data_IF_068846423383
#
_entry.id   IF_068846423383
#
_cell.length_a   1.000
_cell.length_b   1.000
_cell.length_c   1.000
_cell.angle_alpha   90.00
_cell.angle_beta   90.00
_cell.angle_gamma   90.00
#
_symmetry.space_group_name_H-M   'P 1'
#
loop_
_entity.id
_entity.type
_entity.pdbx_description
1 polymer ?
#
# COMPACT_ATOMS: atom_id res chain seq x y z
N UNK A 1 -3.44 3.62 14.73
CA UNK A 1 -2.35 2.65 14.89
C UNK A 1 -2.45 1.80 15.79
N UNK A 2 -3.05 1.63 17.20
CA UNK A 2 -3.56 0.78 18.17
C UNK A 2 -3.61 -0.36 17.57
N UNK A 3 -5.45 -0.42 16.78
CA UNK A 3 -5.62 -1.60 15.95
C UNK A 3 -4.79 -2.45 15.12
N UNK A 4 -4.06 -1.52 14.37
CA UNK A 4 -3.39 -1.93 13.27
C UNK A 4 -2.05 -2.67 13.68
N UNK A 5 -1.25 -2.53 15.13
CA UNK A 5 -0.79 -2.99 16.12
C UNK A 5 -1.49 -4.51 16.88
N UNK A 6 -2.11 -4.48 16.83
CA UNK A 6 -3.15 -5.69 17.55
C UNK A 6 -3.43 -6.39 16.10
N UNK A 7 -4.00 -6.12 15.01
CA UNK A 7 -3.65 -7.31 13.95
C UNK A 7 -2.25 -7.96 14.08
N UNK A 8 -1.35 -7.46 13.97
CA UNK A 8 -0.21 -7.58 13.17
C UNK A 8 0.63 -8.69 15.15
N UNK A 9 -0.03 -8.38 16.18
CA UNK A 9 0.27 -9.22 17.24
C UNK A 9 -0.64 -9.97 17.38
N UNK A 10 -1.62 -10.48 16.83
CA UNK A 10 -2.39 -11.18 16.99
C UNK A 10 -2.19 -12.51 15.95
N UNK A 11 -1.76 -12.30 14.59
CA UNK A 11 -1.41 -13.08 13.95
C UNK A 11 0.49 -14.03 14.24
N UNK A 12 0.91 -12.79 15.26
CA UNK A 12 1.96 -13.23 15.85
C UNK A 12 2.02 -14.48 17.12
N UNK A 13 1.24 -13.82 17.94
CA UNK A 13 0.64 -14.18 18.89
C UNK A 13 0.03 -16.00 18.58
N UNK A 14 -0.96 -16.24 17.57
CA UNK A 14 -1.17 -17.32 16.80
C UNK A 14 -0.10 -18.24 16.13
N UNK A 15 0.81 -18.21 16.17
CA UNK A 15 2.16 -18.85 15.59
C UNK A 15 1.88 -18.36 14.14
N UNK A 16 1.61 -17.16 13.26
CA UNK A 16 1.54 -16.43 11.78
C UNK A 16 3.34 -16.32 11.97
N UNK A 17 3.39 -16.09 10.82
CA UNK A 17 4.94 -15.21 10.35
C UNK A 17 4.88 -14.06 10.74
N UNK A 18 6.23 -13.63 10.41
CA UNK A 18 6.39 -11.94 10.30
C UNK A 18 6.02 -11.45 9.28
N UNK A 19 5.88 -12.60 7.70
CA UNK A 19 5.27 -11.69 6.72
C UNK A 19 4.27 -11.76 6.49
N UNK A 20 3.25 -12.32 7.33
CA UNK A 20 1.43 -12.73 7.34
C UNK A 20 1.02 -11.60 8.54
N UNK A 21 1.70 -11.36 9.03
CA UNK A 21 1.57 -10.14 10.67
C UNK A 21 1.89 -8.95 9.58
N UNK A 22 2.94 -8.44 8.66
CA UNK A 22 3.36 -7.55 8.16
C UNK A 22 2.36 -7.08 6.89
N UNK A 23 1.95 -8.28 6.28
CA UNK A 23 0.71 -7.76 5.53
C UNK A 23 -0.39 -7.40 6.06
N UNK A 24 -1.46 -8.34 7.10
CA UNK A 24 -2.59 -8.23 7.71
C UNK A 24 -2.56 -6.64 8.09
N UNK A 25 -1.28 -6.40 8.76
CA UNK A 25 -1.36 -5.23 9.34
C UNK A 25 -1.23 -3.96 8.20
N UNK A 26 -0.34 -3.86 7.18
CA UNK A 26 -0.69 -3.11 6.21
C UNK A 26 -1.82 -3.00 5.39
N UNK A 27 -2.51 -4.00 5.10
CA UNK A 27 -4.24 -4.56 4.81
C UNK A 27 -4.86 -3.42 5.53
N UNK A 28 -4.67 -3.48 6.61
CA UNK A 28 -5.74 -2.86 7.15
C UNK A 28 -5.65 -1.43 7.36
N UNK A 29 -4.50 -1.20 7.38
CA UNK A 29 -3.89 0.62 6.80
C UNK A 29 -4.17 0.93 6.00
N UNK A 30 -4.24 0.21 4.34
CA UNK A 30 -4.72 0.55 3.20
C UNK A 30 -6.40 0.90 3.37
N UNK A 31 -7.08 -0.29 4.24
CA UNK A 31 -8.44 -0.45 4.04
C UNK A 31 -9.06 1.44 4.62
N UNK A 32 -7.90 1.78 6.21
CA UNK A 32 -8.28 3.04 6.72
C UNK A 32 -8.24 4.55 6.29
N UNK A 33 -9.52 4.89 5.79
CA UNK A 33 -9.35 6.11 4.88
C UNK A 33 -8.29 7.33 5.28
N UNK A 34 -7.52 7.30 6.06
CA UNK A 34 -7.25 8.51 7.45
C UNK A 34 -5.70 8.29 6.84
N UNK A 35 -5.06 7.44 6.26
CA UNK A 35 -3.58 7.01 5.54
C UNK A 35 -3.27 7.35 4.22
N UNK A 36 -1.84 7.90 3.68
CA UNK A 36 -2.34 8.24 2.65
C UNK A 36 -1.41 6.57 1.88
N UNK A 37 -2.55 5.47 1.95
CA UNK A 37 -2.45 4.25 1.02
C UNK A 37 -3.86 3.72 0.94
N UNK A 38 -3.56 2.89 -0.67
CA UNK A 38 -4.65 2.06 -0.81
C UNK A 38 -6.27 3.11 -0.72
N UNK A 39 -6.93 2.86 0.07
CA UNK A 39 -8.43 3.89 0.45
C UNK A 39 -7.46 5.23 1.45
N UNK A 40 -8.07 6.51 0.46
CA UNK A 40 -7.68 7.67 0.96
C UNK A 40 -6.01 8.08 1.06
N UNK A 41 -5.64 7.12 -0.09
CA UNK A 41 -4.65 7.80 -0.84
C UNK A 41 -4.57 8.81 -1.78
N UNK A 42 -3.68 9.49 -1.77
CA UNK A 42 -3.70 11.16 -2.57
C UNK A 42 -3.76 11.13 -4.04
N UNK A 43 -4.38 12.00 -4.65
CA UNK A 43 -4.20 12.18 -6.11
C UNK A 43 -2.93 12.37 -6.89
N UNK A 44 -2.87 11.64 -8.00
CA UNK A 44 -2.27 12.42 -9.15
C UNK A 44 -2.61 13.42 -9.34
N UNK A 45 -1.38 14.53 -10.64
CA UNK A 45 -1.78 15.89 -10.72
C UNK A 45 -3.08 15.87 -11.70
N UNK A 46 -3.15 14.80 -12.53
CA UNK A 46 -4.48 13.99 -13.44
C UNK A 46 -5.86 13.58 -12.49
N UNK A 47 -5.93 13.98 -11.36
CA UNK A 47 -6.98 13.16 -10.34
C UNK A 47 -7.32 12.32 -10.55
N UNK A 48 -6.10 11.08 -10.69
CA UNK A 48 -6.37 10.10 -10.53
C UNK A 48 -5.73 9.18 -8.88
N UNK A 49 -5.96 8.20 -8.38
CA UNK A 49 -5.23 7.39 -7.51
C UNK A 49 -4.33 6.24 -8.03
N UNK A 50 -2.98 6.27 -7.97
CA UNK A 50 -2.04 5.63 -8.14
C UNK A 50 -1.37 4.78 -6.77
N UNK A 51 -1.50 3.76 -6.87
CA UNK A 51 -0.76 3.17 -5.60
C UNK A 51 0.58 2.28 -5.57
N UNK A 52 1.60 2.57 -5.05
CA UNK A 52 2.44 1.52 -4.76
C UNK A 52 2.54 0.64 -3.64
N UNK A 53 3.22 -0.45 -3.61
CA UNK A 53 3.17 -1.09 -2.15
C UNK A 53 5.17 -2.16 -2.50
N UNK A 54 5.45 -2.08 -1.43
CA UNK A 54 6.95 -3.33 -1.76
C UNK A 54 6.33 -4.14 -0.06
N UNK A 55 6.69 -5.08 -0.25
CA UNK A 55 7.43 -6.46 0.72
C UNK A 55 8.12 -6.69 1.22
N UNK A 56 8.64 -7.19 1.78
CA UNK A 56 10.13 -8.46 1.32
C UNK A 56 10.10 -9.49 3.31
N UNK A 57 10.39 -10.53 2.56
CA UNK A 57 10.43 -11.86 3.63
C UNK A 57 12.23 -12.20 3.92
N UNK A 58 12.52 -11.54 5.10
CA UNK A 58 13.84 -11.70 5.83
C UNK A 58 14.36 -13.22 5.80
N UNK A 59 13.70 -14.28 6.01
CA UNK A 59 13.66 -15.62 6.04
C UNK A 59 14.82 -15.91 4.75
N UNK A 60 13.53 -15.14 3.33
CA UNK A 60 14.03 -16.05 2.17
C UNK A 60 14.98 -14.93 1.30
N UNK A 61 15.07 -14.06 1.80
CA UNK A 61 15.41 -12.32 1.17
C UNK A 61 14.77 -12.22 -0.12
N UNK A 62 13.54 -12.80 -0.31
CA UNK A 62 12.68 -12.29 -2.02
C UNK A 62 12.11 -10.95 -1.33
N UNK A 63 11.77 -10.54 -2.47
CA UNK A 63 11.08 -9.14 -2.46
C UNK A 63 9.77 -9.23 -3.56
N UNK A 64 9.22 -8.45 -3.36
CA UNK A 64 7.96 -8.02 -4.32
C UNK A 64 7.45 -6.44 -3.96
N UNK A 65 7.06 -6.15 -5.18
CA UNK A 65 6.93 -4.78 -5.51
C UNK A 65 5.82 -4.28 -6.51
N UNK A 66 5.23 -3.29 -6.58
CA UNK A 66 4.15 -2.84 -7.63
C UNK A 66 3.88 -1.46 -7.33
N UNK A 67 3.88 -0.94 -8.69
CA UNK A 67 4.00 0.54 -8.84
C UNK A 67 2.79 1.01 -9.49
N UNK A 68 2.08 2.22 -9.56
CA UNK A 68 1.10 2.65 -10.38
C UNK A 68 -0.28 1.88 -10.63
N UNK A 69 -0.86 1.33 -9.39
CA UNK A 69 -2.28 0.38 -9.53
C UNK A 69 -2.95 1.15 -9.41
N UNK A 70 -4.28 0.56 -10.20
CA UNK A 70 -5.36 1.30 -10.14
C UNK A 70 -6.42 0.34 -9.62
N UNK A 71 -6.92 -0.58 -9.46
CA UNK A 71 -7.80 -1.72 -9.45
C UNK A 71 -7.70 -2.54 -8.47
N UNK A 72 -6.94 -2.63 -7.53
CA UNK A 72 -6.44 -3.81 -6.14
C UNK A 72 -6.65 -3.15 -5.70
N UNK A 73 -8.10 -3.59 -4.69
CA UNK A 73 -8.31 -3.11 -3.11
C UNK A 73 -6.99 -2.94 -2.54
N UNK A 74 -6.27 -4.11 -2.51
CA UNK A 74 -4.88 -3.96 -1.21
C UNK A 74 -3.26 -3.99 -1.96
N UNK A 75 -3.02 -2.91 -2.92
CA UNK A 75 -1.60 -2.80 -3.29
C UNK A 75 -0.60 -3.95 -2.07
N UNK A 76 -0.50 -4.05 -0.98
CA UNK A 76 0.34 -4.66 -0.27
C UNK A 76 0.37 -6.44 -0.74
N UNK A 77 -1.03 -6.90 -0.63
CA UNK A 77 -0.98 -8.23 -1.09
C UNK A 77 -0.74 -8.67 -2.44
N UNK A 78 -0.73 -7.83 -3.15
CA UNK A 78 -0.58 -8.00 -4.93
C UNK A 78 1.27 -7.98 -4.88
N UNK A 79 1.45 -6.84 -4.20
CA UNK A 79 3.24 -7.14 -4.00
C UNK A 79 3.55 -8.55 -3.41
N UNK A 80 3.29 -9.04 -2.24
CA UNK A 80 3.35 -10.72 -2.03
C UNK A 80 2.90 -11.61 -2.92
N UNK A 81 1.88 -11.42 -3.86
CA UNK A 81 2.04 -12.23 -5.11
C UNK A 81 2.64 -11.76 -6.19
N UNK A 82 3.53 -10.86 -6.15
CA UNK A 82 4.48 -10.83 -7.60
C UNK A 82 6.18 -11.50 -6.40
N UNK A 83 6.29 -11.23 -5.33
CA UNK A 83 7.31 -11.86 -4.65
C UNK A 83 7.04 -13.29 -4.94
N UNK A 84 5.92 -13.87 -4.43
CA UNK A 84 6.16 -15.22 -4.26
C UNK A 84 5.64 -16.50 -5.60
N UNK A 85 4.68 -15.46 -6.50
CA UNK A 85 3.90 -16.17 -7.83
C UNK A 85 4.47 -15.95 -9.51
N UNK A 86 5.80 -14.74 -9.12
CA UNK A 86 5.93 -14.65 -10.27
C UNK A 86 7.47 -14.24 -10.39
N UNK A 87 8.04 -14.49 -11.36
CA UNK A 87 9.86 -14.29 -11.71
C UNK A 87 10.21 -13.26 -11.67
N UNK A 88 9.28 -12.24 -11.16
CA UNK A 88 9.54 -10.69 -11.45
C UNK A 88 9.80 -9.98 -9.91
N UNK A 89 10.39 -9.02 -9.61
CA UNK A 89 10.44 -8.19 -8.37
C UNK A 89 9.42 -7.65 -8.19
N UNK A 90 9.20 -6.86 -9.37
CA UNK A 90 8.33 -5.87 -9.34
C UNK A 90 7.56 -5.61 -11.05
N UNK A 91 6.39 -5.35 -10.59
CA UNK A 91 5.34 -4.76 -12.15
C UNK A 91 4.81 -3.71 -11.86
N UNK A 92 4.13 -3.28 -12.93
CA UNK A 92 3.72 -1.84 -12.91
C UNK A 92 2.61 -1.54 -13.82
N UNK A 93 1.67 -0.85 -13.41
CA UNK A 93 0.86 0.14 -13.94
C UNK A 93 -0.34 -1.38 -14.56
N UNK A 94 -0.91 -1.73 -16.22
CA UNK A 94 -1.66 -2.42 -16.27
C UNK A 94 -1.48 -3.74 -16.15
N UNK A 95 -0.19 -3.96 -16.58
CA UNK A 95 0.80 -5.24 -16.08
C UNK A 95 0.24 -5.69 -14.94
N UNK A 96 0.50 -4.56 -14.03
CA UNK A 96 0.28 -5.14 -12.53
C UNK A 96 -1.21 -5.22 -11.92
N UNK A 97 -2.00 -4.58 -12.79
CA UNK A 97 -3.32 -4.87 -12.62
C UNK A 97 -4.21 -6.30 -13.43
N UNK A 98 -3.75 -6.48 -14.67
CA UNK A 98 -3.78 -7.54 -14.46
C UNK A 98 -3.33 -9.12 -14.61
N UNK A 99 -2.20 -8.65 -13.72
CA UNK A 99 -1.56 -9.85 -12.63
C UNK A 99 -2.47 -10.12 -11.38
N UNK A 100 -2.98 -8.96 -11.17
CA UNK A 100 -3.74 -8.76 -9.82
C UNK A 100 -5.52 -9.87 -10.04
N UNK A 101 -5.84 -9.67 -11.41
CA UNK A 101 -6.67 -10.45 -11.45
C UNK A 101 -6.33 -11.75 -11.88
N UNK A 102 -5.46 -12.29 -12.49
CA UNK A 102 -4.89 -13.56 -13.13
C UNK A 102 -4.49 -14.29 -11.25
N UNK A 103 -4.23 -13.64 -10.62
CA UNK A 103 -4.22 -14.03 -8.95
C UNK A 103 -5.45 -14.01 -8.47
N UNK A 104 -6.98 -13.29 -8.71
CA UNK A 104 -7.89 -13.37 -7.82
C UNK A 104 -8.22 -12.62 -6.81
N UNK A 105 -7.35 -11.68 -7.08
CA UNK A 105 -7.40 -10.51 -5.73
C UNK A 105 -8.52 -9.51 -5.86
N UNK A 106 -8.91 -9.00 -4.72
CA UNK A 106 -10.28 -8.48 -4.58
C UNK A 106 -9.85 -7.29 -5.46
N UNK A 107 -11.07 -6.70 -6.26
CA UNK A 107 -10.55 -5.40 -7.17
C UNK A 107 -11.44 -4.99 -6.87
N UNK A 108 -11.45 -3.49 -6.92
CA UNK A 108 -12.60 -2.17 -6.72
C UNK A 108 -12.59 -1.01 -8.01
N UNK A 109 -13.20 -0.67 -8.06
CA UNK A 109 -13.78 1.07 -8.39
C UNK A 109 -12.40 1.75 -8.23
N UNK A 110 -11.74 2.14 -9.07
CA UNK A 110 -10.76 3.41 -8.64
C UNK A 110 -11.37 4.47 -7.96
N UNK A 111 -13.05 4.81 -7.76
CA UNK A 111 -13.21 5.57 -7.08
C UNK A 111 -13.54 5.53 -5.59
N UNK A 112 -13.22 3.73 -5.13
CA UNK A 112 -13.16 3.36 -3.88
C UNK A 112 -12.00 4.21 -2.69
N UNK A 113 -10.98 4.51 -3.77
CA UNK A 113 -9.79 5.23 -3.02
C UNK A 113 -9.66 6.42 -3.02
N UNK A 114 -10.67 6.83 -3.38
CA UNK A 114 -10.97 8.91 -3.34
C UNK A 114 -11.68 9.26 -2.12
N UNK A 115 -11.18 10.14 -1.43
CA UNK A 115 -11.75 11.06 -0.11
C UNK A 115 -11.90 12.52 -0.53
N UNK A 116 -12.63 13.01 -0.11
CA UNK A 116 -13.10 14.16 -0.32
C UNK A 116 -11.88 15.20 0.21
N UNK A 117 -11.31 14.88 1.01
CA UNK A 117 -9.81 15.35 1.64
C UNK A 117 -8.86 15.24 1.09
N UNK A 118 -8.34 14.02 0.61
CA UNK A 118 -7.27 13.70 -0.84
C UNK A 118 -7.68 15.12 -1.90
N UNK A 119 -8.93 14.73 -2.28
CA UNK A 119 -9.56 15.88 -3.22
C UNK A 119 -9.17 17.35 -2.98
N UNK A 120 -9.41 17.90 -1.85
CA UNK A 120 -9.09 19.09 -1.27
C UNK A 120 -7.94 19.75 -1.57
N UNK A 121 -6.79 18.60 -1.21
CA UNK A 121 -5.55 19.10 -0.94
C UNK A 121 -5.24 19.22 -2.22
N UNK A 122 -5.53 18.60 -3.25
CA UNK A 122 -4.85 18.33 -4.96
C UNK A 122 -5.20 19.90 -5.43
N UNK A 123 -6.75 20.10 -5.03
CA UNK A 123 -8.03 21.23 -5.49
C UNK A 123 -6.41 22.34 -4.98
N UNK A 124 -5.99 22.70 -3.80
CA UNK A 124 -5.08 23.92 -2.95
C UNK A 124 -4.20 24.04 -3.40
N UNK A 125 -3.23 22.62 -4.04
CA UNK A 125 -2.36 22.35 -4.31
C UNK A 125 -2.28 23.10 -5.68
N UNK A 126 -2.90 22.82 -6.47
CA UNK A 126 -3.08 23.51 -7.82
C UNK A 126 -3.68 24.91 -7.76
N UNK A 127 -4.10 25.70 -7.03
CA UNK A 127 -5.07 26.68 -6.92
C UNK A 127 -3.79 27.55 -6.37
N UNK A 128 -3.09 27.35 -5.56
CA UNK A 128 -1.64 28.16 -5.15
C UNK A 128 -0.66 28.19 -5.56
N UNK A 129 -0.84 27.24 -6.48
CA UNK A 129 0.61 26.34 -7.37
C UNK A 129 1.65 26.09 -6.22
N UNK A 130 0.92 25.79 -5.40
CA UNK A 130 2.08 24.93 -4.21
C UNK A 130 3.36 24.00 -4.79
N UNK A 131 4.50 23.83 -4.68
CA UNK A 131 5.29 22.33 -4.60
C UNK A 131 4.49 21.60 -3.65
N UNK A 132 4.79 20.33 -4.20
CA UNK A 132 4.05 19.26 -3.69
C UNK A 132 4.92 19.13 -1.90
N UNK A 133 5.83 20.14 -1.36
CA UNK A 133 6.28 19.78 -0.25
C UNK A 133 5.65 20.73 0.68
N UNK A 134 4.63 21.61 0.27
CA UNK A 134 4.02 23.03 0.68
C UNK A 134 2.79 22.42 1.35
N UNK A 135 2.25 21.80 1.10
CA UNK A 135 0.95 20.67 1.37
C UNK A 135 1.10 20.00 3.08
N UNK A 136 0.21 20.06 3.85
CA UNK A 136 -0.04 19.99 4.93
C UNK A 136 -0.49 17.90 4.97
N UNK A 137 0.57 17.43 4.87
CA UNK A 137 0.08 15.72 5.05
C UNK A 137 0.32 15.19 6.44
N UNK A 138 -1.13 15.75 7.05
CA UNK A 138 -1.26 15.10 7.82
C UNK A 138 -1.02 13.27 8.56
N UNK A 139 -0.77 12.90 7.41
CA UNK A 139 -0.71 11.05 7.48
C UNK A 139 0.04 10.70 6.08
N UNK A 140 0.99 10.48 6.50
CA UNK A 140 2.44 9.88 4.96
C UNK A 140 1.73 8.81 4.97
N UNK A 141 2.68 7.87 4.44
CA UNK A 141 3.28 6.48 3.87
C UNK A 141 2.86 5.48 4.75
N UNK A 142 1.84 4.08 5.03
CA UNK A 142 1.93 3.27 6.13
C UNK A 142 2.94 2.31 5.49
N UNK A 143 3.66 2.13 6.69
CA UNK A 143 4.55 0.61 7.14
C UNK A 143 4.33 -0.15 7.86
N UNK A 144 4.92 -1.80 8.18
CA UNK A 144 4.79 -2.83 9.08
C UNK A 144 6.55 -3.08 9.05
N UNK A 145 6.83 -3.64 10.00
CA UNK A 145 8.01 -4.62 10.30
C UNK A 145 7.17 -5.57 11.13
N UNK A 146 7.80 -6.95 11.46
CA UNK A 146 7.63 -7.97 12.45
C UNK A 146 8.73 -8.82 12.46
N UNK A 147 8.83 -9.11 13.42
CA UNK A 147 9.53 -10.89 13.94
C UNK A 147 8.61 -11.50 14.67
N UNK A 148 8.77 -12.67 13.75
CA UNK A 148 8.19 -14.01 14.26
C UNK A 148 8.95 -15.05 15.57
N UNK A 149 8.24 -16.61 15.89
CA UNK A 149 8.89 -16.59 16.96
C UNK A 149 9.75 -17.51 16.59
N UNK A 150 10.19 -17.57 15.08
CA UNK A 150 11.65 -18.37 14.81
C UNK A 150 12.53 -17.55 14.34
N UNK A 151 12.78 -15.87 14.44
CA UNK A 151 13.44 -14.76 14.55
C UNK A 151 13.66 -14.13 13.26
N UNK A 152 12.65 -14.43 12.49
CA UNK A 152 12.34 -14.00 11.07
C UNK A 152 11.97 -12.61 11.03
N UNK A 153 12.32 -12.03 9.94
CA UNK A 153 12.02 -10.39 9.92
C UNK A 153 11.12 -10.47 8.90
N UNK A 154 10.17 -9.76 9.01
CA UNK A 154 9.78 -9.16 7.45
C UNK A 154 9.74 -7.24 7.32
N UNK A 155 9.27 -7.02 6.40
CA UNK A 155 8.96 -5.73 6.47
C UNK A 155 7.98 -5.34 4.82
N UNK A 156 7.20 -3.98 5.15
CA UNK A 156 6.05 -3.88 4.00
C UNK A 156 5.85 -2.50 3.78
N UNK A 157 5.52 -1.90 2.72
CA UNK A 157 4.91 -0.47 2.87
C UNK A 157 3.91 -0.13 2.16
N UNK A 158 2.87 0.50 2.06
CA UNK A 158 2.19 1.03 0.90
C UNK A 158 2.15 2.57 0.88
N UNK A 159 1.21 2.56 -0.01
CA UNK A 159 1.91 4.61 -0.52
C UNK A 159 0.86 4.93 -1.91
N UNK A 160 0.30 6.01 -1.60
CA UNK A 160 -0.45 6.80 -2.95
C UNK A 160 1.20 7.85 -3.25
N UNK A 161 2.22 7.89 -2.75
CA UNK A 161 3.29 9.06 -3.51
C UNK A 161 2.75 10.12 -2.64
N UNK A 162 3.00 10.69 -3.42
CA UNK A 162 3.25 12.12 -3.19
C UNK A 162 1.64 12.93 -3.84
N UNK A 163 1.50 13.92 -3.30
CA UNK A 163 -0.48 14.71 -3.51
C UNK A 163 0.19 15.43 -4.86
N UNK A 164 -0.36 15.26 -6.09
CA UNK A 164 0.05 15.91 -7.56
C UNK A 164 0.87 15.36 -8.38
N UNK A 165 1.69 14.24 -7.52
CA UNK A 165 2.55 13.22 -8.64
C UNK A 165 2.28 13.21 -10.04
N UNK A 166 3.06 12.89 -11.14
CA UNK A 166 3.11 12.87 -12.63
C UNK A 166 3.42 11.72 -12.42
#
# INVERSE_FOLDING_TARGET
LDSALTIGETVLKNGGTALDAVEQTVTWLENCPLFNAGRGAVFTHEGKNELDASIMDGATQKAGAVGSVMNVKNPIRLARAVMEKSPHVMLSREGADEFSREQGLEQVNPDYFATPERWRQLEELKAKKLGWYDVDLKYGTVGAVAVDSAGNVAAGTSTGGLTGKR
#
